data_IF_076970063740
#
_entry.id   IF_076970063740
#
_cell.length_a   1.000
_cell.length_b   1.000
_cell.length_c   1.000
_cell.angle_alpha   90.00
_cell.angle_beta   90.00
_cell.angle_gamma   90.00
#
_symmetry.space_group_name_H-M   'P 1'
#
loop_
_entity.id
_entity.type
_entity.pdbx_description
1 polymer ?
#
# COMPACT_ATOMS: atom_id res chain seq x y z
N UNK A 1 12.44 -4.67 -4.58
CA UNK A 1 12.50 -6.38 -4.00
C UNK A 1 14.42 -6.79 -3.70
N UNK A 2 14.38 -7.05 -2.73
CA UNK A 2 15.58 -7.47 -2.43
C UNK A 2 15.53 -8.86 -2.22
N UNK A 3 16.79 -9.89 -3.21
CA UNK A 3 16.71 -11.12 -3.70
C UNK A 3 17.62 -11.82 -2.21
N UNK A 4 17.04 -12.90 -1.77
CA UNK A 4 18.42 -13.95 -0.83
C UNK A 4 19.11 -14.98 -1.72
N UNK A 5 19.64 -14.46 -2.78
CA UNK A 5 20.04 -15.42 -3.98
C UNK A 5 21.51 -16.06 -3.16
N UNK A 6 22.34 -14.31 -2.73
CA UNK A 6 23.44 -15.13 -2.21
C UNK A 6 23.68 -15.64 -1.08
N UNK A 7 22.71 -15.30 0.06
CA UNK A 7 22.55 -16.26 1.37
C UNK A 7 22.43 -17.33 1.17
N UNK A 8 21.42 -18.14 0.43
CA UNK A 8 20.93 -19.32 0.15
C UNK A 8 22.05 -19.90 -0.56
N UNK A 9 22.54 -19.63 -1.48
CA UNK A 9 23.93 -20.17 -1.80
C UNK A 9 25.22 -20.37 -1.31
N UNK A 10 25.14 -19.33 -0.64
CA UNK A 10 26.24 -19.12 0.59
C UNK A 10 26.31 -20.66 1.53
N UNK A 11 24.90 -20.79 2.47
CA UNK A 11 24.71 -21.32 3.53
C UNK A 11 24.61 -22.88 2.66
N UNK A 12 24.13 -23.03 0.97
CA UNK A 12 24.39 -24.51 0.60
C UNK A 12 26.19 -24.40 0.06
N UNK A 13 26.95 -23.81 0.65
CA UNK A 13 28.29 -23.57 0.24
C UNK A 13 29.19 -23.41 -1.16
N UNK A 14 27.72 -23.13 -2.19
CA UNK A 14 27.64 -23.37 -3.57
C UNK A 14 28.67 -21.66 -4.15
N UNK A 15 29.09 -22.15 -4.91
CA UNK A 15 29.71 -20.73 -6.10
C UNK A 15 29.01 -20.18 -6.65
N UNK A 16 29.52 -19.24 -7.52
CA UNK A 16 28.87 -18.64 -8.50
C UNK A 16 28.73 -19.21 -9.41
N UNK A 17 29.87 -20.12 -9.59
CA UNK A 17 30.05 -20.82 -10.66
C UNK A 17 29.15 -22.05 -11.12
N UNK A 18 29.26 -22.15 -9.42
CA UNK A 18 27.90 -24.00 -9.46
C UNK A 18 26.64 -23.96 -9.97
N UNK A 19 26.13 -22.52 -9.37
CA UNK A 19 24.82 -22.05 -9.69
C UNK A 19 24.93 -21.94 -11.29
N UNK A 20 25.68 -21.31 -11.99
CA UNK A 20 25.60 -20.71 -13.39
C UNK A 20 25.63 -22.29 -14.28
N UNK A 21 25.96 -23.00 -13.40
CA UNK A 21 26.21 -24.77 -14.10
C UNK A 21 25.08 -25.28 -13.89
N UNK A 22 24.29 -25.58 -12.88
CA UNK A 22 23.46 -25.60 -12.49
C UNK A 22 21.53 -24.99 -13.17
N UNK A 23 22.13 -24.03 -13.55
CA UNK A 23 21.14 -23.49 -13.93
C UNK A 23 20.44 -23.88 -15.78
N UNK A 24 19.85 -24.27 -16.07
CA UNK A 24 18.91 -24.75 -17.15
C UNK A 24 17.76 -23.28 -18.13
N UNK A 25 18.84 -23.12 -19.30
CA UNK A 25 19.93 -23.74 -19.70
C UNK A 25 21.26 -22.86 -19.14
N UNK A 26 22.14 -23.57 -19.13
CA UNK A 26 23.91 -22.94 -17.99
C UNK A 26 23.74 -21.82 -18.92
N UNK A 27 24.19 -20.98 -17.35
CA UNK A 27 24.63 -19.37 -17.96
C UNK A 27 26.36 -19.27 -17.29
N UNK A 28 26.72 -17.84 -17.07
CA UNK A 28 28.16 -17.04 -16.71
C UNK A 28 27.57 -16.94 -15.11
N UNK A 29 28.71 -17.39 -14.26
CA UNK A 29 29.36 -17.22 -12.80
C UNK A 29 28.99 -15.11 -12.79
N UNK A 30 30.11 -14.39 -13.48
CA UNK A 30 29.36 -13.23 -14.13
C UNK A 30 27.98 -12.73 -14.14
N UNK A 31 27.42 -13.61 -14.66
CA UNK A 31 25.61 -13.00 -14.57
C UNK A 31 25.23 -13.32 -13.04
N UNK A 32 25.34 -14.19 -12.52
CA UNK A 32 25.00 -14.86 -10.99
C UNK A 32 25.09 -13.96 -10.22
N UNK A 33 26.44 -13.31 -10.33
CA UNK A 33 27.01 -12.27 -9.71
C UNK A 33 26.44 -10.70 -9.76
N UNK A 34 26.02 -10.42 -10.93
CA UNK A 34 25.30 -9.44 -11.42
C UNK A 34 23.64 -9.46 -10.84
N UNK A 35 22.84 -10.53 -10.62
CA UNK A 35 21.80 -10.14 -10.36
C UNK A 35 21.85 -10.66 -9.14
N UNK A 36 22.46 -11.48 -7.76
CA UNK A 36 22.98 -11.11 -6.53
C UNK A 36 23.37 -9.36 -6.45
N UNK A 37 24.06 -8.79 -6.76
CA UNK A 37 24.25 -7.46 -6.35
C UNK A 37 23.20 -6.59 -6.55
N UNK A 38 22.12 -7.05 -7.53
CA UNK A 38 21.52 -6.05 -8.22
C UNK A 38 21.46 -5.29 -9.31
N UNK A 39 22.58 -5.01 -9.89
CA UNK A 39 23.60 -4.54 -10.79
C UNK A 39 22.32 -5.12 -12.42
N UNK A 40 21.96 -5.99 -12.04
CA UNK A 40 21.06 -6.79 -13.62
C UNK A 40 19.47 -6.95 -12.97
N UNK A 41 18.58 -6.11 -13.53
CA UNK A 41 17.16 -6.60 -12.90
C UNK A 41 16.92 -7.86 -12.94
N UNK A 42 16.07 -8.64 -11.62
CA UNK A 42 16.08 -10.34 -12.02
C UNK A 42 14.66 -10.86 -12.20
N UNK A 43 14.19 -10.82 -13.20
CA UNK A 43 12.83 -10.95 -13.83
C UNK A 43 12.15 -12.17 -12.70
N UNK A 44 11.09 -12.72 -13.07
CA UNK A 44 10.44 -14.02 -13.19
C UNK A 44 11.13 -15.38 -13.21
N UNK A 45 11.72 -14.66 -14.42
CA UNK A 45 12.21 -16.44 -15.07
C UNK A 45 13.64 -16.30 -14.70
N UNK A 46 13.86 -15.46 -13.79
CA UNK A 46 15.85 -15.52 -13.64
C UNK A 46 15.22 -15.85 -12.31
N UNK A 47 14.07 -16.07 -11.80
CA UNK A 47 14.21 -15.94 -10.36
C UNK A 47 13.70 -17.75 -10.35
N UNK A 48 12.85 -18.24 -10.93
CA UNK A 48 12.93 -19.67 -11.16
C UNK A 48 13.80 -20.59 -11.55
N UNK A 49 14.45 -20.43 -12.67
CA UNK A 49 15.93 -20.41 -13.06
C UNK A 49 16.77 -20.80 -11.74
N UNK A 50 17.14 -19.77 -11.47
CA UNK A 50 18.29 -19.79 -9.88
C UNK A 50 17.63 -20.53 -8.68
N UNK A 51 16.17 -20.51 -8.63
CA UNK A 51 15.36 -21.64 -7.90
C UNK A 51 15.30 -22.81 -7.86
N UNK A 52 15.05 -23.53 -9.07
CA UNK A 52 15.50 -24.57 -9.63
C UNK A 52 17.09 -24.92 -9.08
N UNK A 53 18.19 -23.98 -9.27
CA UNK A 53 19.47 -24.77 -9.80
C UNK A 53 19.55 -24.64 -7.97
N UNK A 54 19.51 -23.86 -7.23
CA UNK A 54 19.38 -23.74 -5.65
C UNK A 54 18.84 -25.50 -5.52
N UNK A 55 17.55 -25.70 -5.54
CA UNK A 55 16.77 -26.28 -4.70
C UNK A 55 15.96 -26.18 -4.06
N UNK A 56 15.39 -24.79 -4.49
CA UNK A 56 14.53 -24.26 -3.29
C UNK A 56 13.17 -23.31 -3.92
N UNK A 57 12.45 -22.98 -3.52
CA UNK A 57 10.99 -22.28 -4.47
C UNK A 57 11.66 -20.76 -5.06
N UNK A 58 11.39 -20.62 -5.69
CA UNK A 58 11.60 -19.02 -6.35
C UNK A 58 10.86 -17.43 -5.06
N UNK A 59 9.52 -18.27 -4.21
CA UNK A 59 9.74 -17.22 -3.17
C UNK A 59 10.61 -17.24 -1.96
N UNK A 60 11.59 -18.52 -1.62
CA UNK A 60 12.60 -18.05 -1.15
C UNK A 60 13.31 -17.56 -1.26
N UNK A 61 13.93 -17.19 -2.74
CA UNK A 61 14.80 -16.09 -3.35
C UNK A 61 14.42 -14.79 -2.81
N UNK A 62 13.39 -14.73 -2.56
CA UNK A 62 12.78 -13.20 -2.20
C UNK A 62 12.24 -12.96 -0.76
N UNK A 63 12.81 -11.62 -0.88
CA UNK A 63 12.79 -11.28 1.07
C UNK A 63 11.46 -10.01 0.38
N UNK A 64 10.65 -9.86 1.09
CA UNK A 64 9.86 -8.82 1.32
C UNK A 64 10.57 -7.75 2.01
N UNK A 65 10.91 -6.88 2.14
CA UNK A 65 11.40 -5.67 3.30
C UNK A 65 10.47 -6.20 4.55
N UNK A 66 10.78 -6.61 5.74
CA UNK A 66 10.45 -6.94 6.94
C UNK A 66 9.82 -4.92 7.33
N UNK A 67 8.50 -5.49 7.62
CA UNK A 67 7.83 -4.66 8.36
C UNK A 67 8.32 -4.28 9.16
N UNK A 68 8.99 -2.99 8.79
CA UNK A 68 9.61 -2.35 10.89
C UNK A 68 8.37 -1.46 10.98
N UNK A 69 7.97 -2.30 12.13
CA UNK A 69 7.32 -1.51 12.85
C UNK A 69 7.55 -0.30 13.80
N UNK A 70 6.72 0.72 13.59
CA UNK A 70 7.82 1.45 14.76
C UNK A 70 7.22 0.99 16.14
N UNK A 71 8.11 1.16 16.99
CA UNK A 71 8.40 1.03 18.34
C UNK A 71 7.04 2.38 18.92
N UNK A 72 6.48 1.71 19.51
CA UNK A 72 5.65 3.10 20.97
C UNK A 72 6.37 3.38 21.79
N UNK A 73 7.57 4.19 22.13
CA UNK A 73 8.16 4.25 23.05
C UNK A 73 7.34 5.15 24.58
N UNK A 74 5.86 5.56 24.26
CA UNK A 74 5.19 6.48 25.23
C UNK A 74 3.75 6.33 24.86
N UNK A 75 2.94 6.90 26.17
CA UNK A 75 1.31 6.94 25.80
C UNK A 75 1.42 8.72 25.92
N UNK A 76 0.65 9.67 24.99
CA UNK A 76 0.30 11.16 25.46
C UNK A 76 -1.03 11.66 25.59
N UNK A 77 -1.03 11.59 26.73
CA UNK A 77 -2.37 12.12 27.61
C UNK A 77 -2.41 13.69 28.01
N UNK A 78 -3.36 14.15 28.23
CA UNK A 78 -3.40 15.45 28.89
C UNK A 78 -2.29 15.76 29.45
N UNK A 79 -2.16 15.06 30.74
CA UNK A 79 -1.43 15.27 31.43
C UNK A 79 0.73 15.05 31.07
N UNK A 80 0.42 14.59 29.87
CA UNK A 80 1.79 14.91 28.80
C UNK A 80 2.51 13.39 28.46
N UNK A 81 3.09 12.90 28.29
CA UNK A 81 3.61 11.84 27.80
C UNK A 81 4.23 10.92 29.25
N UNK A 82 3.55 9.57 29.23
CA UNK A 82 3.56 8.39 29.88
C UNK A 82 4.58 7.58 29.64
N UNK A 83 5.54 6.76 30.18
CA UNK A 83 5.84 4.98 29.71
C UNK A 83 5.26 4.47 29.56
N UNK A 84 5.07 3.67 28.67
CA UNK A 84 4.28 2.04 28.50
C UNK A 84 4.46 0.72 29.58
N UNK A 85 3.14 0.31 30.15
CA UNK A 85 3.22 -0.66 30.66
C UNK A 85 3.90 -1.56 30.24
N UNK A 86 3.43 -1.92 28.42
CA UNK A 86 3.75 -3.16 28.57
C UNK A 86 4.86 -2.50 26.73
N UNK A 87 5.68 -3.21 26.21
CA UNK A 87 6.13 -2.79 24.74
C UNK A 87 5.05 -2.82 23.94
N UNK A 88 4.99 -1.86 22.98
CA UNK A 88 3.94 -2.49 22.20
C UNK A 88 4.46 -1.97 20.45
N UNK A 89 4.14 -1.99 19.50
CA UNK A 89 4.91 -1.80 17.94
C UNK A 89 3.35 -1.49 17.20
N UNK A 90 3.32 -0.44 16.41
CA UNK A 90 2.89 -0.49 15.32
C UNK A 90 2.93 -0.57 14.17
N UNK A 91 1.67 -1.36 13.58
CA UNK A 91 2.39 -1.60 12.34
C UNK A 91 1.91 -0.05 11.34
N UNK A 92 3.24 -0.19 10.35
CA UNK A 92 3.33 1.00 9.38
C UNK A 92 2.08 0.95 8.22
N UNK A 93 1.90 1.76 8.54
CA UNK A 93 0.27 1.80 7.21
C UNK A 93 0.73 1.46 5.70
N UNK A 94 0.34 0.38 5.33
CA UNK A 94 0.41 -0.03 3.98
C UNK A 94 -0.95 0.09 3.24
N UNK A 95 -0.47 0.65 1.45
CA UNK A 95 -1.62 0.45 0.45
C UNK A 95 -1.89 -0.79 0.39
N UNK A 96 -3.26 -1.01 0.12
CA UNK A 96 -3.53 -2.08 -0.73
C UNK A 96 -4.08 -2.03 -2.39
N UNK A 97 -4.20 -2.80 -3.10
CA UNK A 97 -3.96 -2.34 -4.74
C UNK A 97 -5.43 -1.72 -4.93
N UNK A 98 -6.60 -2.08 -4.05
CA UNK A 98 -8.10 -1.62 -4.23
C UNK A 98 -8.04 -0.34 -3.50
N UNK A 99 -6.78 0.55 -2.69
CA UNK A 99 -7.02 2.06 -2.92
C UNK A 99 -6.23 3.08 -4.23
N UNK A 100 -7.20 3.87 -3.57
CA UNK A 100 -6.57 5.28 -4.30
C UNK A 100 -6.38 6.15 -3.58
N UNK A 101 -5.49 7.46 -3.64
CA UNK A 101 -5.37 8.59 -3.22
C UNK A 101 -5.59 9.79 -3.16
N UNK A 102 -6.08 10.34 -2.63
CA UNK A 102 -6.59 11.80 -2.87
C UNK A 102 -5.58 13.19 -1.83
N UNK A 103 -5.05 14.26 -2.78
CA UNK A 103 -4.34 15.11 -2.58
C UNK A 103 -4.71 16.51 -2.00
N UNK A 104 -5.01 16.87 -0.95
CA UNK A 104 -5.99 17.91 -0.33
C UNK A 104 -4.94 18.93 -1.06
N UNK A 105 -5.19 19.81 -1.59
CA UNK A 105 -4.21 21.16 -2.03
C UNK A 105 -5.29 22.68 -1.35
N UNK A 106 -6.11 22.54 -1.06
CA UNK A 106 -6.93 23.42 -0.33
C UNK A 106 -7.73 22.91 0.53
N UNK A 107 -7.28 24.08 1.98
CA UNK A 107 -7.68 23.25 2.92
C UNK A 107 -9.74 23.17 3.27
N UNK A 108 -10.03 22.43 3.58
CA UNK A 108 -11.31 22.08 3.10
C UNK A 108 -11.90 20.93 4.51
N UNK A 109 -13.31 21.13 5.24
CA UNK A 109 -13.60 20.93 7.04
C UNK A 109 -12.22 20.67 7.74
N UNK A 110 -12.32 19.24 8.05
CA UNK A 110 -11.38 18.73 8.96
C UNK A 110 -9.74 18.40 8.02
N UNK A 111 -9.54 18.52 6.64
CA UNK A 111 -8.17 18.38 6.21
C UNK A 111 -7.83 19.53 5.84
N UNK A 112 -6.46 19.69 5.73
CA UNK A 112 -5.55 20.17 5.45
C UNK A 112 -5.11 19.92 4.07
N UNK A 113 -4.22 21.45 3.21
CA UNK A 113 -3.64 21.38 2.57
C UNK A 113 -2.35 20.97 2.58
N UNK A 114 -1.62 20.24 1.75
CA UNK A 114 -0.86 19.41 1.72
C UNK A 114 -1.30 17.66 2.38
N UNK A 115 -2.53 17.37 2.88
CA UNK A 115 -3.12 16.51 3.62
C UNK A 115 -2.99 15.28 1.81
N UNK A 116 -2.48 14.14 2.47
CA UNK A 116 -3.06 12.85 1.47
C UNK A 116 -4.37 11.94 2.08
N UNK A 117 -5.01 11.77 1.63
CA UNK A 117 -6.45 10.96 2.06
C UNK A 117 -6.53 9.89 0.95
N UNK A 118 -6.11 8.48 2.00
CA UNK A 118 -5.74 7.32 1.60
C UNK A 118 -7.36 6.56 1.67
N UNK A 119 -8.04 6.27 0.22
CA UNK A 119 -9.29 5.94 0.51
C UNK A 119 -9.39 4.55 -0.45
N UNK A 120 -10.18 4.03 0.48
CA UNK A 120 -10.85 2.40 0.22
C UNK A 120 -11.75 2.18 -0.86
N UNK A 121 -11.34 1.74 -2.10
CA UNK A 121 -12.48 1.27 -3.35
C UNK A 121 -13.53 0.40 -2.62
N UNK A 122 -14.79 1.15 -2.74
CA UNK A 122 -16.00 0.05 -3.33
C UNK A 122 -16.79 -0.02 -4.30
N UNK A 123 -17.02 -1.45 -4.72
CA UNK A 123 -18.31 -1.86 -5.37
C UNK A 123 -19.74 -1.55 -4.76
N UNK A 124 -20.65 -1.08 -5.87
CA UNK A 124 -21.98 -0.95 -5.53
C UNK A 124 -22.60 -1.65 -4.36
N UNK A 125 -22.38 -2.97 -4.39
CA UNK A 125 -23.00 -3.78 -3.24
C UNK A 125 -22.81 -3.39 -2.51
N UNK A 126 -21.34 -2.96 -1.85
CA UNK A 126 -20.76 -2.29 -0.27
C UNK A 126 -20.77 -0.85 0.06
N UNK A 127 -21.31 -0.10 -0.78
CA UNK A 127 -21.89 1.34 -0.23
C UNK A 127 -22.60 1.35 0.69
N UNK A 128 -23.49 0.94 1.26
CA UNK A 128 -24.16 0.88 2.46
C UNK A 128 -22.80 0.97 3.61
N UNK A 129 -21.60 0.54 3.94
CA UNK A 129 -20.43 0.32 4.50
C UNK A 129 -19.88 1.71 4.69
N UNK A 130 -20.40 2.60 3.71
CA UNK A 130 -20.25 4.31 3.09
C UNK A 130 -21.05 4.81 4.28
N UNK A 131 -22.50 4.72 4.27
CA UNK A 131 -22.72 5.74 5.53
C UNK A 131 -22.13 6.45 6.45
N UNK A 132 -22.62 7.66 6.28
CA UNK A 132 -21.66 8.64 7.50
C UNK A 132 -20.48 8.55 7.71
N UNK A 133 -20.10 8.68 6.27
CA UNK A 133 -18.37 8.71 6.22
C UNK A 133 -17.96 9.26 4.79
N UNK A 134 -17.03 9.87 4.73
CA UNK A 134 -15.90 11.09 3.64
C UNK A 134 -15.89 9.93 2.64
N UNK A 135 -16.33 10.28 1.75
CA UNK A 135 -16.02 9.34 0.31
C UNK A 135 -15.74 10.60 -0.87
N UNK A 136 -15.34 9.49 -2.27
CA UNK A 136 -14.93 10.22 -3.70
C UNK A 136 -15.50 9.69 -4.00
N UNK A 137 -16.69 9.88 -5.38
CA UNK A 137 -17.24 9.33 -6.12
C UNK A 137 -17.15 9.81 -7.46
N UNK A 138 -16.48 9.01 -8.74
CA UNK A 138 -16.08 9.46 -10.14
C UNK A 138 -17.88 9.96 -10.74
N UNK A 139 -17.51 11.00 -11.10
CA UNK A 139 -19.15 11.32 -12.00
C UNK A 139 -18.44 11.61 -14.15
N UNK A 140 -19.66 11.98 -14.30
CA UNK A 140 -19.84 12.36 -15.92
C UNK A 140 -18.22 13.21 -16.10
N UNK A 141 -18.03 13.29 -17.09
CA UNK A 141 -16.59 13.70 -18.01
C UNK A 141 -15.52 14.04 -17.04
N UNK A 142 -14.68 12.90 -16.34
CA UNK A 142 -14.15 12.50 -15.63
C UNK A 142 -13.79 13.89 -14.73
N UNK A 143 -15.01 13.92 -13.80
CA UNK A 143 -15.16 15.09 -12.77
C UNK A 143 -15.28 13.68 -11.36
N UNK A 144 -14.56 14.51 -10.14
CA UNK A 144 -15.21 13.31 -8.74
C UNK A 144 -15.99 14.45 -7.84
N UNK A 145 -17.12 13.92 -7.16
CA UNK A 145 -18.00 14.52 -6.08
C UNK A 145 -16.94 13.85 -4.68
N UNK A 146 -16.70 14.59 -3.80
CA UNK A 146 -15.71 14.70 -2.09
C UNK A 146 -17.20 15.04 -1.57
N UNK A 147 -17.62 13.99 -0.38
CA UNK A 147 -18.03 14.53 1.17
C UNK A 147 -18.67 13.25 1.82
N UNK A 148 -19.33 13.78 2.70
CA UNK A 148 -19.92 12.78 3.35
C UNK A 148 -20.98 11.84 3.00
N UNK A 149 -21.25 11.16 2.54
CA UNK A 149 -21.74 9.64 2.39
C UNK A 149 -23.15 9.86 3.52
N UNK A 150 -24.47 10.94 3.26
CA UNK A 150 -25.44 11.05 4.34
C UNK A 150 -26.82 9.93 4.22
N UNK A 151 -26.92 9.46 2.83
CA UNK A 151 -28.36 8.57 2.38
C UNK A 151 -27.54 8.26 0.92
N UNK A 152 -28.43 6.79 0.93
CA UNK A 152 -28.22 5.72 -0.09
C UNK A 152 -29.88 5.32 -0.37
N UNK A 153 -30.21 5.95 -1.71
CA UNK A 153 -31.45 5.43 -2.12
C UNK A 153 -30.92 4.54 -3.62
N UNK A 154 -31.54 2.97 -3.88
CA UNK A 154 -30.88 2.44 -4.88
C UNK A 154 -29.31 2.88 -5.21
N UNK A 155 -29.45 3.51 -6.61
CA UNK A 155 -28.10 4.13 -7.05
C UNK A 155 -27.80 5.50 -7.08
N UNK A 156 -28.45 5.95 -6.03
CA UNK A 156 -28.26 7.69 -5.56
C UNK A 156 -28.02 7.68 -4.50
N UNK A 157 -26.59 8.61 -4.45
CA UNK A 157 -25.83 8.78 -3.20
C UNK A 157 -25.94 10.27 -3.01
N UNK A 158 -26.11 10.75 -1.89
CA UNK A 158 -26.73 12.25 -1.44
C UNK A 158 -25.56 11.69 -0.43
N UNK A 159 -24.47 12.97 -1.03
CA UNK A 159 -23.57 13.85 -0.65
C UNK A 159 -23.68 15.11 0.17
N UNK A 160 -23.20 15.36 1.53
CA UNK A 160 -23.08 16.50 2.36
C UNK A 160 -21.25 16.72 1.77
N UNK A 161 -21.23 18.66 1.68
CA UNK A 161 -19.93 18.76 1.28
C UNK A 161 -19.00 18.88 2.46
N UNK A 162 -17.98 18.68 2.35
CA UNK A 162 -17.50 19.01 3.35
C UNK A 162 -17.11 20.68 3.71
N UNK A 163 -17.46 21.57 2.89
CA UNK A 163 -17.28 23.30 3.32
C UNK A 163 -18.79 23.72 3.87
N UNK A 164 -18.72 24.06 4.72
CA UNK A 164 -19.53 25.15 5.10
C UNK A 164 -20.44 25.93 4.37
N UNK A 165 -21.90 25.20 4.66
CA UNK A 165 -23.09 26.14 3.73
C UNK A 165 -22.63 25.77 2.45
N UNK A 166 -22.15 24.43 1.81
CA UNK A 166 -21.88 24.07 0.70
C UNK A 166 -23.49 23.36 0.56
N UNK A 167 -23.58 23.32 -0.92
CA UNK A 167 -25.11 22.42 -1.76
C UNK A 167 -24.68 20.86 -1.74
N UNK A 168 -25.66 20.37 -0.86
CA UNK A 168 -25.42 19.05 -1.34
C UNK A 168 -25.48 18.38 -2.65
N UNK A 169 -24.95 17.48 -2.91
CA UNK A 169 -24.45 16.90 -4.34
C UNK A 169 -24.88 15.22 -4.42
N UNK A 170 -25.46 15.11 -5.17
CA UNK A 170 -26.54 13.59 -5.92
C UNK A 170 -25.32 12.98 -6.55
N UNK A 171 -24.75 11.85 -6.18
CA UNK A 171 -24.08 11.15 -7.56
C UNK A 171 -25.09 10.12 -7.42
N UNK A 172 -25.22 9.81 -8.96
CA UNK A 172 -26.04 8.79 -9.46
C UNK A 172 -25.26 7.25 -10.38
N UNK A 173 -25.27 6.24 -9.95
CA UNK A 173 -24.88 5.31 -10.00
C UNK A 173 -23.68 5.31 -10.51
N UNK A 174 -23.11 5.63 -9.14
CA UNK A 174 -21.11 5.51 -9.54
C UNK A 174 -20.21 4.29 -9.76
N UNK A 175 -19.77 4.23 -10.59
CA UNK A 175 -18.91 2.49 -10.86
C UNK A 175 -18.58 2.31 -8.95
N UNK A 176 -17.70 3.11 -8.77
CA UNK A 176 -17.17 2.65 -7.14
C UNK A 176 -17.03 4.07 -6.78
N UNK A 177 -17.29 3.85 -5.12
CA UNK A 177 -16.58 4.70 -4.32
C UNK A 177 -15.17 4.42 -3.68
N UNK A 178 -14.40 6.10 -3.27
CA UNK A 178 -13.61 5.58 -2.54
C UNK A 178 -13.70 6.20 -1.05
N UNK A 179 -13.82 5.28 0.17
CA UNK A 179 -13.80 5.72 1.28
C UNK A 179 -12.45 5.98 2.13
N UNK A 180 -12.81 7.42 2.84
CA UNK A 180 -11.93 7.72 3.20
C UNK A 180 -11.48 6.80 4.48
N UNK A 181 -10.36 6.03 4.57
CA UNK A 181 -9.92 5.16 5.61
C UNK A 181 -8.60 5.56 6.36
N UNK A 182 -7.90 6.37 5.68
CA UNK A 182 -6.63 7.29 6.68
C UNK A 182 -6.45 8.59 6.06
N UNK A 183 -5.49 9.41 7.06
CA UNK A 183 -5.29 10.69 6.19
C UNK A 183 -3.71 10.86 6.81
N UNK A 184 -2.76 10.62 6.01
CA UNK A 184 -1.80 10.91 5.95
C UNK A 184 -1.34 12.89 6.01
N UNK A 185 -0.68 13.35 7.13
CA UNK A 185 -0.33 14.32 7.50
C UNK A 185 1.12 14.63 7.84
N UNK A 186 2.02 15.74 7.02
CA UNK A 186 3.35 16.24 7.35
C UNK A 186 3.53 16.87 8.26
N UNK A 187 3.77 16.62 9.51
CA UNK A 187 3.76 17.95 10.47
C UNK A 187 5.26 18.75 10.10
N UNK A 188 4.99 19.92 9.94
CA UNK A 188 6.28 20.91 9.33
C UNK A 188 6.46 21.86 10.45
#
# INVERSE_FOLDING_TARGET
MITCIREIRRAQGLTLLDVAERCAPPTTAQTIGRLEMGTRTVSVGWLNRIADALGVTAADLVRLPERADLPVIADLGFDGARPLARATQVPLPQATPYMVAIRVVESVGDYRAGDVLWCERLDPERYGAALNRDIIAPRAAGRFAFGRLIQRDGGRLLLLPAIPGGRQTVVTDPAWIGVVRRLVRDLR
#
